data_IF_362978914439
#
_entry.id   IF_362978914439
#
_cell.length_a   1.000
_cell.length_b   1.000
_cell.length_c   1.000
_cell.angle_alpha   90.00
_cell.angle_beta   90.00
_cell.angle_gamma   90.00
#
_symmetry.space_group_name_H-M   'P 1'
#
loop_
_entity.id
_entity.type
_entity.pdbx_description
1 polymer ?
#
# COMPACT_ATOMS: atom_id res chain seq x y z
N UNK A 1 -26.87 12.77 -18.33
CA UNK A 1 -25.65 13.93 -18.23
C UNK A 1 -24.95 14.07 -19.02
N UNK A 2 -25.27 13.80 -20.47
CA UNK A 2 -24.71 13.89 -22.01
C UNK A 2 -25.51 14.98 -23.00
N UNK A 3 -26.71 15.38 -22.99
CA UNK A 3 -27.96 16.04 -23.61
C UNK A 3 -27.10 17.35 -23.41
N UNK A 4 -27.00 18.22 -22.03
CA UNK A 4 -27.40 19.57 -21.30
C UNK A 4 -26.21 20.45 -21.37
N UNK A 5 -24.82 19.92 -22.05
CA UNK A 5 -23.58 20.54 -22.48
C UNK A 5 -22.86 21.27 -23.74
N UNK A 6 -24.56 21.10 -24.61
CA UNK A 6 -23.83 21.89 -25.47
C UNK A 6 -23.64 23.36 -25.88
N UNK A 7 -23.82 24.22 -25.45
CA UNK A 7 -23.85 25.40 -25.82
C UNK A 7 -23.95 26.22 -24.99
N UNK A 8 -22.28 26.66 -24.12
CA UNK A 8 -22.07 28.00 -23.33
C UNK A 8 -21.90 29.10 -24.12
N UNK A 9 -22.38 30.43 -24.59
CA UNK A 9 -21.74 31.47 -25.42
C UNK A 9 -20.58 31.50 -25.69
N UNK A 10 -20.15 31.67 -24.08
CA UNK A 10 -18.22 31.37 -24.15
C UNK A 10 -17.44 30.37 -24.28
N UNK A 11 -18.13 29.32 -25.30
CA UNK A 11 -17.86 27.97 -25.78
C UNK A 11 -17.05 28.44 -27.72
N UNK A 12 -17.48 29.42 -28.34
CA UNK A 12 -17.41 29.56 -29.48
C UNK A 12 -15.98 29.67 -30.26
N UNK A 13 -14.90 29.97 -29.06
CA UNK A 13 -13.85 30.11 -29.77
C UNK A 13 -13.29 28.54 -29.73
N UNK A 14 -14.20 27.16 -29.27
CA UNK A 14 -13.66 26.08 -29.20
C UNK A 14 -13.52 25.55 -31.02
N UNK A 15 -14.66 26.40 -32.11
CA UNK A 15 -15.09 26.15 -32.89
C UNK A 15 -13.13 26.21 -34.15
N UNK A 16 -12.80 27.07 -33.63
CA UNK A 16 -10.76 27.58 -33.99
C UNK A 16 -10.19 27.12 -33.73
N UNK A 17 -10.23 25.87 -32.31
CA UNK A 17 -9.13 25.25 -31.81
C UNK A 17 -8.09 24.74 -32.98
N UNK A 18 -6.66 25.29 -32.66
CA UNK A 18 -5.75 24.78 -33.45
C UNK A 18 -5.28 24.02 -32.78
N UNK A 19 -5.71 22.15 -32.89
CA UNK A 19 -4.77 20.98 -32.17
C UNK A 19 -4.79 20.48 -33.64
N UNK A 20 -3.36 19.71 -33.96
CA UNK A 20 -3.12 18.80 -34.94
C UNK A 20 -3.35 17.29 -34.42
N UNK A 21 -4.68 16.88 -35.14
CA UNK A 21 -5.18 16.07 -34.67
C UNK A 21 -6.11 15.15 -35.52
N UNK A 22 -6.25 14.20 -36.13
CA UNK A 22 -7.41 13.50 -36.75
C UNK A 22 -8.46 13.51 -36.13
N UNK A 23 -8.44 13.58 -35.04
CA UNK A 23 -10.21 13.61 -34.12
C UNK A 23 -10.90 15.45 -34.15
N UNK A 24 -10.73 16.26 -34.90
CA UNK A 24 -10.82 17.33 -35.13
C UNK A 24 -12.55 17.83 -34.44
N UNK A 25 -13.42 16.95 -34.92
CA UNK A 25 -14.36 17.57 -34.36
C UNK A 25 -14.89 17.06 -33.10
N UNK A 26 -14.62 15.89 -32.57
CA UNK A 26 -13.72 15.27 -31.06
C UNK A 26 -13.60 16.34 -30.29
N UNK A 27 -12.78 16.83 -30.70
CA UNK A 27 -11.56 17.83 -30.22
C UNK A 27 -12.64 19.10 -28.97
N UNK A 28 -13.09 19.24 -30.48
CA UNK A 28 -13.94 20.56 -30.47
C UNK A 28 -15.39 20.37 -29.18
N UNK A 29 -15.49 19.21 -29.48
CA UNK A 29 -17.17 18.78 -28.55
C UNK A 29 -16.05 18.69 -27.15
N UNK A 30 -14.85 18.15 -26.82
CA UNK A 30 -14.24 17.86 -25.57
C UNK A 30 -14.47 19.52 -25.24
N UNK A 31 -13.47 20.47 -25.98
CA UNK A 31 -13.67 21.77 -25.59
C UNK A 31 -15.06 22.66 -25.28
N UNK A 32 -16.08 22.53 -26.19
CA UNK A 32 -17.28 23.12 -25.72
C UNK A 32 -17.80 22.78 -23.95
N UNK A 33 -18.02 21.33 -23.96
CA UNK A 33 -18.12 20.55 -22.74
C UNK A 33 -17.76 21.21 -21.44
N UNK A 34 -16.04 20.73 -21.84
CA UNK A 34 -15.08 21.44 -20.80
C UNK A 34 -15.27 23.18 -20.26
N UNK A 35 -16.07 24.18 -21.27
CA UNK A 35 -16.31 25.30 -20.94
C UNK A 35 -17.46 25.26 -20.30
N UNK A 36 -19.05 24.46 -20.71
CA UNK A 36 -19.85 24.43 -19.69
C UNK A 36 -19.84 23.68 -18.77
N UNK A 37 -19.22 22.70 -18.30
CA UNK A 37 -18.76 22.30 -17.23
C UNK A 37 -18.42 23.49 -16.14
N UNK A 38 -17.35 24.30 -16.81
CA UNK A 38 -16.50 25.17 -15.76
C UNK A 38 -17.52 26.04 -15.30
N UNK A 39 -18.41 26.74 -16.16
CA UNK A 39 -19.38 27.98 -16.29
C UNK A 39 -20.43 27.12 -14.73
N UNK A 40 -20.64 26.34 -15.01
CA UNK A 40 -21.32 25.32 -14.37
C UNK A 40 -21.08 25.59 -12.81
N UNK A 41 -19.84 24.79 -12.94
CA UNK A 41 -19.18 24.40 -11.29
C UNK A 41 -18.85 25.53 -11.06
N UNK A 42 -18.39 26.86 -11.22
CA UNK A 42 -18.19 28.21 -10.73
C UNK A 42 -19.34 28.94 -10.65
N UNK A 43 -20.45 28.40 -10.88
CA UNK A 43 -21.53 29.22 -10.70
C UNK A 43 -22.74 28.83 -9.64
N UNK A 44 -22.58 27.37 -9.43
CA UNK A 44 -22.73 26.74 -8.05
C UNK A 44 -21.64 27.02 -6.84
N UNK A 45 -20.30 27.41 -7.25
CA UNK A 45 -19.22 27.82 -6.29
C UNK A 45 -19.31 29.01 -5.77
N UNK A 46 -20.15 30.32 -6.76
CA UNK A 46 -20.74 31.34 -6.07
C UNK A 46 -21.32 31.40 -5.33
N UNK A 47 -22.51 30.33 -5.28
CA UNK A 47 -23.81 30.57 -4.47
C UNK A 47 -23.25 29.56 -3.07
N UNK A 48 -22.35 28.92 -2.92
CA UNK A 48 -21.70 28.63 -1.41
C UNK A 48 -20.43 29.43 -1.40
N UNK A 49 -20.69 30.18 -0.35
CA UNK A 49 -19.28 30.53 -0.47
C UNK A 49 -18.53 30.21 0.85
N UNK A 50 -18.96 29.28 1.48
CA UNK A 50 -18.12 28.78 2.78
C UNK A 50 -17.61 27.67 1.97
N UNK A 51 -17.74 26.45 1.17
CA UNK A 51 -17.67 25.02 0.54
C UNK A 51 -16.02 24.80 0.12
N UNK A 52 -15.53 24.28 1.40
CA UNK A 52 -13.97 23.81 1.38
C UNK A 52 -13.46 22.99 -0.53
N UNK A 53 -14.66 22.48 -1.13
CA UNK A 53 -15.25 21.78 -1.87
C UNK A 53 -14.48 22.57 -3.08
N UNK A 54 -15.46 24.22 -3.18
CA UNK A 54 -15.06 25.02 -4.14
C UNK A 54 -13.86 25.44 -4.26
N UNK A 55 -13.20 25.47 -3.27
CA UNK A 55 -11.23 25.64 -3.83
C UNK A 55 -10.69 24.47 -4.91
N UNK A 56 -11.43 23.74 -4.98
CA UNK A 56 -10.54 21.95 -5.18
C UNK A 56 -11.29 21.87 -6.63
N UNK A 57 -12.00 22.56 -7.04
CA UNK A 57 -13.06 22.72 -8.69
C UNK A 57 -11.97 22.70 -9.65
N UNK A 58 -11.03 23.36 -9.44
CA UNK A 58 -9.76 23.70 -10.54
C UNK A 58 -9.18 22.54 -11.10
N UNK A 59 -8.97 21.82 -9.87
CA UNK A 59 -7.99 20.14 -10.04
C UNK A 59 -8.81 18.90 -10.13
N UNK A 60 -10.66 19.05 -10.10
CA UNK A 60 -11.20 18.14 -10.66
C UNK A 60 -11.46 18.58 -12.61
N UNK A 61 -11.61 19.57 -12.37
CA UNK A 61 -11.44 20.13 -14.06
C UNK A 61 -10.60 19.69 -14.62
N UNK A 62 -9.33 19.93 -14.45
CA UNK A 62 -8.45 19.40 -14.95
C UNK A 62 -8.08 17.90 -15.14
N UNK A 63 -8.53 17.24 -14.31
CA UNK A 63 -8.36 15.68 -14.05
C UNK A 63 -10.04 15.26 -15.13
N UNK A 64 -10.84 15.99 -15.21
CA UNK A 64 -12.02 15.57 -16.11
C UNK A 64 -11.46 15.71 -17.66
N UNK A 65 -10.69 16.99 -17.55
CA UNK A 65 -9.71 17.39 -18.87
C UNK A 65 -9.17 16.35 -19.96
N UNK A 66 -8.21 15.69 -18.62
CA UNK A 66 -7.02 14.82 -18.78
C UNK A 66 -8.20 13.26 -19.26
N UNK A 67 -8.62 13.35 -18.30
CA UNK A 67 -9.82 11.43 -18.32
C UNK A 67 -10.14 11.76 -19.78
N UNK A 68 -10.97 12.74 -20.10
CA UNK A 68 -11.78 12.77 -21.36
C UNK A 68 -10.75 12.46 -23.02
N UNK A 69 -9.28 13.14 -22.91
CA UNK A 69 -8.68 13.39 -23.65
C UNK A 69 -8.07 11.67 -23.51
N UNK A 70 -7.45 11.12 -22.60
CA UNK A 70 -6.88 10.24 -22.62
C UNK A 70 -7.96 8.87 -23.15
N UNK A 71 -9.18 9.00 -22.80
CA UNK A 71 -10.22 8.14 -23.07
C UNK A 71 -10.81 7.94 -24.53
N UNK A 72 -10.86 9.45 -25.44
CA UNK A 72 -10.65 9.64 -26.43
C UNK A 72 -9.43 9.13 -27.27
N UNK A 73 -8.44 8.68 -26.52
CA UNK A 73 -6.91 7.93 -27.36
C UNK A 73 -6.37 9.07 -27.89
N UNK A 74 -6.03 10.32 -27.19
CA UNK A 74 -5.11 11.22 -27.84
C UNK A 74 -3.54 11.20 -27.66
N UNK A 75 -2.65 11.70 -27.93
CA UNK A 75 -1.70 11.22 -27.47
C UNK A 75 -1.00 12.31 -26.93
N UNK A 76 -0.10 12.01 -25.95
CA UNK A 76 0.74 13.25 -25.03
C UNK A 76 0.40 14.76 -25.93
N UNK A 77 1.39 14.80 -27.59
CA UNK A 77 1.64 15.86 -28.14
C UNK A 77 0.54 16.09 -28.41
N UNK A 78 -0.79 15.86 -28.68
CA UNK A 78 -2.14 16.42 -29.00
C UNK A 78 -2.62 17.14 -27.48
N UNK A 79 -2.61 16.41 -26.45
CA UNK A 79 -2.85 16.58 -25.16
C UNK A 79 -2.19 17.90 -24.53
N UNK A 80 -0.92 18.10 -25.00
CA UNK A 80 -0.28 19.32 -24.71
C UNK A 80 -0.78 20.44 -25.66
N UNK A 81 -0.93 20.41 -26.98
CA UNK A 81 -1.38 21.25 -28.21
C UNK A 81 -2.82 21.53 -27.64
N UNK A 82 -3.84 20.79 -26.90
CA UNK A 82 -5.02 21.25 -26.60
C UNK A 82 -4.50 22.05 -25.60
N UNK A 83 -4.00 21.55 -23.96
CA UNK A 83 -3.97 22.43 -23.05
C UNK A 83 -3.19 23.81 -23.53
N UNK A 84 -2.21 24.04 -24.74
CA UNK A 84 -1.64 25.44 -24.64
C UNK A 84 -2.76 26.28 -25.68
N UNK A 85 -3.47 25.31 -26.58
CA UNK A 85 -4.91 26.14 -27.02
C UNK A 85 -5.89 26.51 -25.48
N UNK A 86 -6.01 26.11 -24.96
CA UNK A 86 -7.22 26.25 -24.13
C UNK A 86 -6.76 27.38 -22.66
N UNK A 87 -5.18 27.17 -22.29
CA UNK A 87 -4.53 28.35 -21.94
C UNK A 87 -4.33 29.86 -22.63
N UNK A 88 -4.04 29.65 -24.00
CA UNK A 88 -4.29 30.83 -24.51
C UNK A 88 -5.65 31.58 -24.95
N UNK A 89 -6.65 31.23 -25.05
CA UNK A 89 -7.63 31.25 -24.73
C UNK A 89 -8.52 31.45 -23.75
N UNK A 90 -7.92 31.28 -22.33
CA UNK A 90 -8.77 31.34 -21.17
C UNK A 90 -9.48 32.60 -21.00
N UNK A 91 -8.93 33.97 -21.36
CA UNK A 91 -9.70 35.06 -20.82
C UNK A 91 -10.92 35.10 -21.81
N UNK A 92 -11.11 33.71 -22.97
CA UNK A 92 -12.79 33.85 -23.33
C UNK A 92 -13.61 32.84 -22.78
N UNK A 93 -13.16 32.21 -21.61
CA UNK A 93 -14.26 31.46 -21.08
C UNK A 93 -14.30 31.94 -19.41
N UNK A 94 -12.71 32.57 -19.21
CA UNK A 94 -12.06 32.50 -17.69
C UNK A 94 -11.80 34.15 -17.17
N UNK A 95 -13.06 34.63 -16.19
CA UNK A 95 -12.89 35.85 -15.83
C UNK A 95 -12.39 35.68 -14.12
N UNK A 96 -11.31 34.96 -13.89
CA UNK A 96 -10.85 35.29 -12.58
C UNK A 96 -9.42 34.07 -12.59
N UNK A 97 -8.29 34.36 -11.89
CA UNK A 97 -7.47 33.54 -12.10
C UNK A 97 -7.52 32.08 -11.63
N UNK A 98 -8.18 31.80 -11.17
CA UNK A 98 -8.11 30.43 -10.48
C UNK A 98 -7.53 28.87 -10.81
N UNK A 99 -8.01 28.83 -12.57
CA UNK A 99 -7.46 27.81 -13.47
C UNK A 99 -6.29 27.82 -14.35
N UNK A 100 -6.02 29.53 -14.14
CA UNK A 100 -4.69 29.76 -15.18
C UNK A 100 -3.91 28.69 -14.89
N UNK A 101 -3.10 28.35 -13.18
CA UNK A 101 -1.79 28.16 -13.01
C UNK A 101 -2.36 26.03 -12.92
N UNK A 102 -4.03 25.97 -12.98
CA UNK A 102 -3.79 24.52 -12.71
C UNK A 102 -4.25 23.57 -14.54
N UNK A 103 -4.23 24.21 -15.03
CA UNK A 103 -4.49 22.99 -16.57
C UNK A 103 -3.53 22.87 -16.90
N UNK A 104 -2.94 21.36 -17.05
CA UNK A 104 -1.94 21.04 -17.52
C UNK A 104 -2.28 19.22 -17.92
N UNK A 105 -1.44 19.05 -18.59
CA UNK A 105 -0.73 17.58 -18.47
C UNK A 105 -0.92 17.05 -17.29
N UNK A 106 -1.60 15.72 -17.12
CA UNK A 106 -1.28 14.93 -15.41
C UNK A 106 0.00 13.67 -15.71
N UNK A 107 0.97 14.22 -14.56
CA UNK A 107 1.70 12.85 -15.60
C UNK A 107 1.13 11.43 -15.13
N UNK A 108 1.10 10.61 -16.38
CA UNK A 108 0.69 9.22 -16.13
C UNK A 108 0.28 9.05 -15.02
N UNK A 109 1.58 8.78 -13.74
CA UNK A 109 1.27 8.36 -12.50
C UNK A 109 0.31 9.02 -11.58
N UNK A 110 0.26 10.24 -11.81
CA UNK A 110 -1.02 11.10 -10.74
C UNK A 110 -2.28 10.36 -11.67
N UNK A 111 -2.25 10.79 -13.07
CA UNK A 111 -3.33 10.85 -13.54
C UNK A 111 -3.83 9.15 -13.28
N UNK A 112 -3.45 7.68 -13.09
CA UNK A 112 -3.55 6.54 -12.80
C UNK A 112 -4.14 6.80 -11.40
N UNK A 113 -3.74 7.37 -10.29
CA UNK A 113 -3.93 7.46 -9.05
C UNK A 113 -5.31 8.04 -9.12
N UNK A 114 -5.96 9.03 -9.98
CA UNK A 114 -6.82 10.22 -9.54
C UNK A 114 -8.12 9.05 -10.53
N UNK A 115 -7.67 8.27 -11.73
CA UNK A 115 -8.79 8.08 -12.52
C UNK A 115 -9.18 6.67 -11.15
N UNK A 116 -8.48 5.69 -10.73
CA UNK A 116 -8.59 5.13 -9.18
C UNK A 116 -10.29 5.41 -8.59
N UNK A 117 -9.64 6.83 -7.97
CA UNK A 117 -10.77 7.00 -7.11
C UNK A 117 -11.97 8.06 -8.20
N UNK A 118 -11.38 8.79 -9.35
CA UNK A 118 -12.97 8.54 -10.48
C UNK A 118 -13.63 7.18 -10.12
N UNK A 119 -13.23 6.05 -10.68
CA UNK A 119 -13.47 4.94 -10.83
C UNK A 119 -14.43 4.58 -9.39
N UNK A 120 -14.06 4.60 -8.68
CA UNK A 120 -15.21 4.36 -7.45
C UNK A 120 -16.07 5.62 -7.08
N UNK A 121 -16.02 6.87 -7.76
CA UNK A 121 -16.51 7.55 -7.04
C UNK A 121 -18.06 6.91 -8.30
N UNK A 122 -17.57 6.49 -9.56
CA UNK A 122 -18.68 6.57 -10.40
C UNK A 122 -19.12 4.94 -10.80
N UNK A 123 -18.81 4.33 -9.39
CA UNK A 123 -19.14 3.18 -8.93
C UNK A 123 -20.14 3.12 -7.97
N UNK A 124 -20.41 3.99 -6.92
CA UNK A 124 -20.91 4.58 -6.07
C UNK A 124 -22.10 5.50 -6.25
N UNK A 125 -21.97 6.53 -6.97
CA UNK A 125 -22.82 7.76 -8.10
C UNK A 125 -23.62 7.85 -8.77
N UNK A 126 -22.52 6.98 -10.19
CA UNK A 126 -23.44 6.52 -11.49
C UNK A 126 -24.51 5.77 -11.32
N UNK A 127 -25.50 6.58 -11.31
CA UNK A 127 -27.05 5.77 -11.16
C UNK A 127 -26.58 4.44 -12.37
N UNK A 128 -26.40 5.02 -13.42
CA UNK A 128 -26.04 4.28 -14.79
C UNK A 128 -25.09 3.65 -14.96
N UNK A 129 -24.58 2.21 -14.70
CA UNK A 129 -24.63 1.16 -15.53
C UNK A 129 -25.49 -0.35 -15.17
N UNK A 130 -26.04 -0.79 -15.92
CA UNK A 130 -27.03 -1.80 -15.55
C UNK A 130 -26.04 -3.24 -15.32
N UNK A 131 -24.73 -2.59 -15.66
CA UNK A 131 -23.38 -3.78 -14.93
C UNK A 131 -24.00 -4.72 -13.91
N UNK A 132 -24.52 -3.94 -12.86
CA UNK A 132 -24.05 -5.58 -11.88
C UNK A 132 -25.66 -5.88 -11.37
N UNK A 133 -25.74 -6.98 -11.65
CA UNK A 133 -27.33 -7.34 -11.21
C UNK A 133 -27.22 -8.34 -9.51
N UNK A 134 -26.15 -8.20 -9.27
CA UNK A 134 -26.06 -8.49 -8.00
C UNK A 134 -25.14 -8.13 -6.71
N UNK A 135 -25.53 -7.57 -5.54
CA UNK A 135 -24.39 -6.95 -5.09
C UNK A 135 -23.00 -7.75 -4.59
N UNK A 136 -23.17 -8.94 -4.68
CA UNK A 136 -21.53 -9.56 -4.76
C UNK A 136 -20.97 -9.44 -5.37
N UNK A 137 -21.00 -9.32 -7.06
CA UNK A 137 -20.57 -8.64 -8.18
C UNK A 137 -19.90 -7.45 -7.96
N UNK A 138 -20.96 -6.57 -7.54
CA UNK A 138 -20.59 -4.87 -7.87
C UNK A 138 -19.29 -5.14 -6.26
N UNK A 139 -19.32 -5.62 -5.45
CA UNK A 139 -18.81 -5.74 -4.03
C UNK A 139 -17.06 -6.10 -3.83
N UNK A 140 -17.14 -7.66 -5.04
CA UNK A 140 -15.89 -8.23 -5.90
C UNK A 140 -15.28 -7.01 -6.64
N UNK A 141 -16.22 -6.64 -7.54
CA UNK A 141 -15.49 -5.48 -8.20
C UNK A 141 -15.01 -3.93 -7.50
N UNK A 142 -15.42 -3.66 -7.03
CA UNK A 142 -15.19 -2.55 -5.74
C UNK A 142 -13.96 -2.60 -4.75
N UNK A 143 -14.41 -3.94 -4.22
CA UNK A 143 -13.14 -4.64 -3.08
C UNK A 143 -11.43 -4.53 -4.48
N UNK A 144 -11.72 -5.12 -5.36
CA UNK A 144 -10.36 -5.26 -6.50
C UNK A 144 -10.04 -3.60 -6.51
N UNK A 145 -10.62 -2.45 -7.19
CA UNK A 145 -10.39 -1.46 -7.41
C UNK A 145 -9.85 -0.58 -6.43
N UNK A 146 -10.39 -1.03 -5.49
CA UNK A 146 -10.12 0.36 -4.09
C UNK A 146 -8.81 -0.60 -3.60
N UNK A 147 -8.40 -1.65 -3.19
CA UNK A 147 -7.33 -2.60 -2.62
C UNK A 147 -6.36 -2.56 -3.85
N UNK A 148 -6.61 -2.30 -5.05
CA UNK A 148 -5.35 -1.90 -6.41
C UNK A 148 -5.08 -0.44 -5.91
N UNK A 149 -5.87 0.43 -6.04
CA UNK A 149 -5.70 1.41 -5.68
C UNK A 149 -4.77 2.32 -4.31
N UNK A 150 -5.34 1.52 -3.21
CA UNK A 150 -4.79 1.16 -1.76
C UNK A 150 -3.46 1.03 -2.16
N UNK A 151 -3.11 0.14 -2.60
CA UNK A 151 -1.65 -0.35 -2.83
C UNK A 151 -0.58 0.70 -3.97
N UNK A 152 -1.40 1.17 -4.82
CA UNK A 152 -0.63 2.39 -5.78
C UNK A 152 -0.33 3.27 -5.03
N UNK A 153 -1.17 4.20 -4.34
CA UNK A 153 -0.90 5.13 -3.56
C UNK A 153 -0.03 4.79 -2.53
N UNK A 154 0.38 3.81 -1.44
CA UNK A 154 1.21 4.01 -0.41
C UNK A 154 2.54 3.27 -0.81
N UNK A 155 2.33 2.10 -2.00
CA UNK A 155 3.72 1.83 -2.75
C UNK A 155 4.74 2.87 -3.12
N UNK A 156 4.58 4.35 -3.99
CA UNK A 156 5.10 4.93 -4.34
C UNK A 156 5.60 6.30 -3.30
N UNK A 157 5.32 6.44 -1.90
CA UNK A 157 5.84 7.69 -1.16
C UNK A 157 6.68 7.22 -0.42
N UNK A 158 7.64 5.56 -0.73
CA UNK A 158 8.86 5.47 -0.09
C UNK A 158 10.11 6.19 -1.08
N UNK A 159 9.93 6.50 -1.85
CA UNK A 159 10.67 6.96 -2.71
C UNK A 159 11.03 8.52 -2.78
N UNK A 160 10.71 9.07 -1.95
CA UNK A 160 10.73 10.86 -2.22
C UNK A 160 10.40 11.66 -1.51
N UNK A 161 10.39 11.84 0.04
CA UNK A 161 10.66 12.40 0.91
C UNK A 161 11.32 12.55 2.08
N UNK A 162 12.54 13.72 2.76
CA UNK A 162 13.13 13.45 3.74
C UNK A 162 12.30 13.58 5.07
N UNK A 163 11.51 13.26 5.15
CA UNK A 163 10.28 13.94 6.24
C UNK A 163 9.62 11.78 6.38
N UNK A 164 10.71 10.55 6.48
CA UNK A 164 9.83 9.81 7.17
C UNK A 164 9.26 9.35 8.57
N UNK A 165 7.94 9.53 8.21
CA UNK A 165 6.89 9.54 9.65
C UNK A 165 7.66 8.08 10.13
N UNK A 166 7.81 7.78 11.78
CA UNK A 166 8.49 6.49 12.17
C UNK A 166 7.91 5.18 11.29
N UNK A 167 6.87 5.13 11.34
CA UNK A 167 5.84 4.03 10.65
C UNK A 167 6.47 4.07 9.00
N UNK A 168 6.95 4.84 7.80
CA UNK A 168 7.78 4.60 6.75
C UNK A 168 9.01 3.80 6.99
N UNK A 169 9.57 4.28 8.47
CA UNK A 169 11.03 3.67 8.22
C UNK A 169 10.88 1.98 7.87
N UNK A 170 10.64 1.31 9.69
CA UNK A 170 10.20 0.39 9.73
C UNK A 170 9.26 -0.01 8.31
N UNK A 171 8.44 -0.07 7.81
CA UNK A 171 7.75 -0.56 6.71
C UNK A 171 9.12 -0.42 5.57
N UNK A 172 9.46 0.94 5.19
CA UNK A 172 10.70 0.91 4.47
C UNK A 172 11.75 -0.20 4.45
N UNK A 173 12.02 -0.88 5.52
CA UNK A 173 13.02 -1.80 6.20
C UNK A 173 12.80 -3.43 6.14
N UNK A 174 11.64 -3.66 6.22
CA UNK A 174 10.74 -4.76 6.08
C UNK A 174 10.75 -5.12 4.73
N UNK A 175 10.12 -4.07 3.96
CA UNK A 175 9.53 -4.06 2.41
C UNK A 175 10.80 -3.85 1.65
N UNK A 176 12.16 -3.22 1.53
CA UNK A 176 13.03 -2.87 0.58
C UNK A 176 14.67 -3.25 1.23
N UNK A 177 14.38 -3.80 2.23
CA UNK A 177 16.07 -4.23 2.25
C UNK A 177 16.68 -5.25 2.65
N UNK A 178 17.76 -5.29 1.41
CA UNK A 178 18.69 -5.49 0.37
C UNK A 178 19.83 -6.48 1.69
N UNK A 179 20.05 -5.82 2.79
CA UNK A 179 20.96 -6.51 3.45
C UNK A 179 20.44 -6.93 4.87
N UNK A 180 20.82 -8.26 4.84
CA UNK A 180 19.80 -9.85 5.46
C UNK A 180 20.50 -9.91 6.73
N UNK A 181 22.32 -8.88 6.90
CA UNK A 181 23.24 -9.09 7.66
C UNK A 181 23.72 -8.48 8.78
N UNK A 182 23.21 -8.26 9.80
CA UNK A 182 23.17 -8.05 10.97
C UNK A 182 21.64 -8.24 11.93
N UNK A 183 21.75 -9.00 13.52
CA UNK A 183 21.00 -8.99 13.89
C UNK A 183 20.76 -7.41 14.56
N UNK A 184 21.18 -6.35 14.23
CA UNK A 184 20.85 -4.73 13.93
C UNK A 184 20.01 -4.19 12.77
N UNK A 185 19.76 -5.53 11.87
CA UNK A 185 18.62 -4.71 10.92
C UNK A 185 17.45 -5.54 10.75
N UNK A 186 16.14 -5.30 10.44
CA UNK A 186 15.39 -5.90 10.41
C UNK A 186 15.14 -6.84 9.37
N UNK A 187 14.67 -8.65 8.97
CA UNK A 187 14.58 -9.18 8.46
C UNK A 187 13.38 -8.79 7.06
N UNK A 188 13.88 -9.01 6.16
CA UNK A 188 13.04 -8.81 5.00
C UNK A 188 11.48 -9.40 4.96
N UNK A 189 10.52 -8.92 5.32
CA UNK A 189 9.04 -9.91 5.43
C UNK A 189 8.80 -10.43 3.76
N UNK A 190 9.08 -11.59 3.25
CA UNK A 190 9.30 -12.64 2.46
C UNK A 190 7.45 -12.85 1.81
N UNK A 191 6.97 -12.24 0.52
CA UNK A 191 5.70 -12.65 0.46
C UNK A 191 5.30 -13.33 0.39
N UNK A 192 6.24 -15.03 -0.04
CA UNK A 192 5.47 -16.04 -0.07
C UNK A 192 5.07 -17.06 1.30
N UNK A 193 5.91 -16.26 2.40
CA UNK A 193 4.95 -17.02 3.70
C UNK A 193 4.62 -15.92 4.17
N UNK A 194 4.58 -14.51 4.34
CA UNK A 194 4.01 -13.43 4.93
C UNK A 194 3.39 -12.79 4.26
N UNK A 195 2.76 -13.22 3.37
CA UNK A 195 1.83 -12.29 2.40
C UNK A 195 0.68 -11.35 3.12
N UNK A 196 -0.18 -11.77 3.72
CA UNK A 196 -1.01 -10.89 4.41
C UNK A 196 -0.57 -9.79 5.43
N UNK A 197 0.37 -9.71 6.42
CA UNK A 197 1.04 -8.55 6.99
C UNK A 197 2.13 -8.33 6.04
N UNK A 198 2.40 -8.41 4.97
CA UNK A 198 3.42 -7.92 4.04
C UNK A 198 2.33 -6.62 3.22
N UNK A 199 0.99 -6.91 3.11
CA UNK A 199 0.21 -6.48 2.41
C UNK A 199 -0.54 -5.58 3.48
N UNK A 200 -0.80 -5.46 4.72
CA UNK A 200 -0.68 -4.49 5.53
C UNK A 200 0.44 -3.58 5.70
N UNK A 201 1.08 -4.31 5.68
CA UNK A 201 2.60 -3.19 5.55
C UNK A 201 2.65 -2.19 4.97
N UNK A 202 2.84 -2.60 3.59
CA UNK A 202 2.86 -2.05 2.38
C UNK A 202 1.58 -0.90 1.96
N UNK A 203 0.86 -0.93 2.49
CA UNK A 203 -0.26 0.23 2.99
C UNK A 203 -0.44 0.53 4.24
N UNK A 204 0.47 0.96 4.75
CA UNK A 204 0.56 1.72 6.16
C UNK A 204 -0.60 0.83 7.25
N UNK A 205 -0.61 -0.36 7.62
CA UNK A 205 -1.50 -0.60 8.44
C UNK A 205 -3.17 -0.37 8.04
N UNK A 206 -3.48 -0.04 6.73
CA UNK A 206 -4.69 -0.02 6.16
C UNK A 206 -5.21 -1.11 6.23
N UNK A 207 -5.96 -1.96 6.65
CA UNK A 207 -6.20 -3.44 6.47
C UNK A 207 -6.84 -3.20 5.10
N UNK A 208 -6.87 -4.05 4.06
CA UNK A 208 -7.21 -4.17 2.97
C UNK A 208 -8.82 -4.41 2.81
N UNK A 209 -9.60 -4.06 2.00
CA UNK A 209 -10.83 -3.90 1.88
C UNK A 209 -11.46 -5.62 2.33
N UNK A 210 -12.22 -5.84 2.46
CA UNK A 210 -13.40 -7.43 2.39
C UNK A 210 -14.39 -6.95 2.73
N UNK A 211 -15.19 -6.73 2.13
CA UNK A 211 -16.90 -6.46 2.49
C UNK A 211 -17.71 -8.04 3.00
N UNK A 212 -16.93 -8.87 2.69
CA UNK A 212 -17.99 -10.39 3.80
C UNK A 212 -17.00 -9.87 5.50
N UNK A 213 -17.71 -9.78 6.46
CA UNK A 213 -17.13 -9.69 7.71
C UNK A 213 -16.44 -11.03 7.94
N UNK A 214 -17.09 -12.26 7.58
CA UNK A 214 -16.48 -13.23 7.73
C UNK A 214 -14.78 -13.59 7.17
N UNK A 215 -14.73 -12.97 5.63
CA UNK A 215 -13.50 -12.66 4.85
C UNK A 215 -12.43 -11.83 5.36
N UNK A 216 -12.90 -10.52 5.84
CA UNK A 216 -12.39 -9.65 6.94
C UNK A 216 -11.68 -10.17 8.03
N UNK A 217 -12.40 -11.01 8.86
CA UNK A 217 -12.49 -11.53 10.10
C UNK A 217 -11.40 -12.85 10.07
N UNK A 218 -11.16 -13.72 8.73
CA UNK A 218 -10.32 -14.50 8.43
C UNK A 218 -8.71 -13.83 7.92
N UNK A 219 -8.85 -12.43 7.13
CA UNK A 219 -7.65 -11.82 6.90
C UNK A 219 -7.16 -11.18 8.20
N UNK A 220 -7.88 -10.95 9.36
CA UNK A 220 -7.28 -10.35 10.68
C UNK A 220 -6.96 -11.31 11.01
N UNK A 221 -7.00 -12.46 11.84
CA UNK A 221 -6.36 -14.04 11.86
C UNK A 221 -5.23 -14.33 11.37
N UNK A 222 -5.34 -14.16 10.10
CA UNK A 222 -4.01 -14.75 9.32
C UNK A 222 -2.62 -13.37 9.17
N UNK A 223 -3.10 -12.03 9.34
CA UNK A 223 -2.12 -11.34 9.47
C UNK A 223 -1.33 -11.46 10.74
N UNK A 224 -2.16 -11.26 12.62
CA UNK A 224 -1.70 -12.01 13.46
C UNK A 224 -1.02 -13.58 13.27
N UNK A 225 -1.48 -14.09 13.06
CA UNK A 225 -0.41 -15.56 12.66
C UNK A 225 0.46 -15.39 12.17
N UNK A 226 0.86 -14.81 10.95
CA UNK A 226 2.16 -13.97 10.11
C UNK A 226 2.82 -13.06 10.98
N UNK A 227 2.40 -12.03 11.57
CA UNK A 227 3.10 -11.31 12.60
C UNK A 227 3.66 -12.18 13.73
N UNK A 228 2.83 -13.19 14.08
CA UNK A 228 3.59 -14.19 15.23
C UNK A 228 4.81 -14.76 14.77
N UNK A 229 4.13 -14.95 14.07
CA UNK A 229 5.32 -16.51 12.99
C UNK A 229 6.80 -15.35 12.54
N UNK A 230 6.35 -14.74 12.11
CA UNK A 230 7.68 -13.87 11.77
C UNK A 230 8.45 -13.20 12.88
N UNK A 231 7.95 -12.91 14.12
CA UNK A 231 8.17 -12.56 15.30
C UNK A 231 9.12 -13.79 15.99
N UNK A 232 8.65 -14.77 15.99
CA UNK A 232 9.08 -16.10 16.84
C UNK A 232 10.90 -16.34 15.56
N UNK A 233 10.41 -16.51 14.30
CA UNK A 233 11.44 -16.64 13.32
C UNK A 233 12.99 -16.08 13.73
N UNK A 234 12.41 -14.67 14.24
CA UNK A 234 13.37 -13.59 14.29
C UNK A 234 13.47 -12.88 15.57
N UNK A 235 13.31 -13.89 16.69
CA UNK A 235 12.77 -13.32 18.63
C UNK A 235 14.43 -13.16 18.42
N UNK A 236 15.89 -13.46 17.82
CA UNK A 236 16.69 -12.97 18.52
C UNK A 236 17.23 -11.50 17.90
N UNK A 237 16.68 -10.97 16.96
CA UNK A 237 16.80 -9.48 16.25
C UNK A 237 16.30 -8.62 17.61
N UNK A 238 17.93 -7.81 17.47
CA UNK A 238 17.47 -6.16 18.74
C UNK A 238 16.17 -5.10 18.17
N UNK A 239 16.58 -5.27 16.53
CA UNK A 239 15.43 -4.46 16.07
C UNK A 239 13.96 -4.55 16.59
N UNK A 240 13.90 -6.03 16.48
CA UNK A 240 12.65 -6.54 16.36
C UNK A 240 10.95 -5.73 17.22
N UNK A 241 12.35 -5.15 18.23
CA UNK A 241 11.22 -4.73 19.56
C UNK A 241 10.33 -3.21 18.46
N UNK A 242 11.20 -2.38 17.78
CA UNK A 242 10.52 -1.10 16.98
C UNK A 242 9.67 -1.69 16.19
N UNK A 243 9.25 -2.92 15.80
CA UNK A 243 8.08 -3.25 14.90
C UNK A 243 7.15 -4.07 15.74
N UNK A 244 7.12 -4.56 16.74
CA UNK A 244 6.18 -4.96 17.41
C UNK A 244 5.51 -3.77 18.47
N UNK A 245 6.01 -2.69 18.73
CA UNK A 245 5.80 -1.70 19.05
C UNK A 245 4.50 -0.53 17.43
N UNK A 246 5.28 -0.76 17.02
CA UNK A 246 4.97 -0.24 15.90
C UNK A 246 3.53 -1.08 15.02
N UNK A 247 3.62 -1.93 14.70
CA UNK A 247 2.17 -3.14 14.63
C UNK A 247 1.18 -2.93 15.68
N UNK A 248 1.71 -2.93 16.76
CA UNK A 248 0.87 -3.19 18.46
C UNK A 248 -0.01 -1.45 18.30
N UNK A 249 0.93 -0.53 17.85
CA UNK A 249 0.08 0.87 17.80
C UNK A 249 -0.89 1.10 16.56
N UNK A 250 -0.28 0.60 15.53
CA UNK A 250 -0.69 0.92 13.93
C UNK A 250 -1.88 0.66 13.68
N UNK A 251 -2.34 -1.38 14.01
CA UNK A 251 -3.02 -2.02 13.71
C UNK A 251 -3.59 -2.53 14.99
N UNK A 252 -3.04 -3.54 15.68
CA UNK A 252 -3.79 -4.22 16.64
C UNK A 252 -4.45 -3.38 17.42
N UNK A 253 -4.16 -2.40 18.24
CA UNK A 253 -5.08 -1.66 19.15
C UNK A 253 -6.27 -0.40 18.50
N UNK A 254 -5.94 -0.35 17.21
CA UNK A 254 -7.13 -0.17 16.43
C UNK A 254 -8.35 -0.85 16.29
N UNK A 255 -7.76 -1.84 15.99
CA UNK A 255 -8.57 -3.37 15.82
C UNK A 255 -8.94 -4.29 17.27
N UNK A 256 -8.32 -3.60 18.30
CA UNK A 256 -8.39 -4.52 19.68
C UNK A 256 -9.76 -4.85 19.84
N UNK A 257 -11.22 -4.70 19.45
CA UNK A 257 -12.61 -4.45 19.78
C UNK A 257 -12.68 -5.98 19.16
N UNK A 258 -12.28 -6.05 17.56
CA UNK A 258 -12.78 -6.99 16.18
C UNK A 258 -12.29 -8.45 16.88
N UNK A 259 -11.05 -8.18 17.54
CA UNK A 259 -10.03 -9.36 17.63
C UNK A 259 -10.87 -9.85 18.77
N UNK A 260 -11.27 -9.07 19.95
CA UNK A 260 -11.95 -9.35 21.16
C UNK A 260 -13.33 -10.43 21.05
N UNK A 261 -13.78 -9.68 19.59
CA UNK A 261 -15.23 -10.42 19.10
C UNK A 261 -15.07 -11.86 18.68
N UNK A 262 -13.56 -11.62 17.83
CA UNK A 262 -13.59 -13.51 17.49
C UNK A 262 -13.34 -14.24 18.24
N UNK A 263 -12.54 -13.50 19.13
CA UNK A 263 -11.88 -14.60 20.50
C UNK A 263 -12.90 -15.04 21.30
N UNK A 264 -13.92 -14.22 21.66
CA UNK A 264 -15.18 -14.73 22.14
C UNK A 264 -16.42 -15.81 21.41
N UNK A 265 -16.81 -15.63 20.14
CA UNK A 265 -17.08 -16.07 19.58
C UNK A 265 -16.59 -17.80 18.84
N UNK A 266 -15.06 -17.69 18.50
CA UNK A 266 -14.24 -19.03 18.42
C UNK A 266 -14.35 -20.09 19.74
N UNK A 267 -13.67 -19.30 20.71
CA UNK A 267 -13.90 -20.04 22.40
C UNK A 267 -15.52 -20.47 22.64
N UNK A 268 -16.81 -20.59 21.88
CA UNK A 268 -17.85 -21.11 21.79
C UNK A 268 -17.98 -22.66 21.33
N UNK A 269 -18.75 -23.68 21.86
CA UNK A 269 -19.08 -24.76 20.67
C UNK A 269 -18.91 -24.84 19.26
N UNK A 270 -18.36 -25.68 18.67
CA UNK A 270 -17.89 -25.74 17.08
C UNK A 270 -18.49 -25.04 16.50
N UNK A 271 -17.68 -23.24 16.52
CA UNK A 271 -18.36 -22.70 15.31
C UNK A 271 -17.61 -22.97 13.74
N UNK A 272 -18.28 -23.68 13.26
CA UNK A 272 -18.11 -23.89 11.67
C UNK A 272 -17.44 -22.94 10.94
N UNK A 273 -17.23 -21.42 11.18
CA UNK A 273 -16.95 -20.41 10.55
C UNK A 273 -15.01 -20.57 10.25
N UNK A 274 -14.76 -19.83 9.22
CA UNK A 274 -13.45 -20.34 8.79
C UNK A 274 -12.54 -19.77 9.44
N UNK A 275 -12.96 -18.43 9.66
CA UNK A 275 -11.96 -17.69 10.89
C UNK A 275 -12.03 -18.46 12.00
N UNK A 276 -13.22 -19.02 12.83
CA UNK A 276 -12.58 -19.60 13.85
C UNK A 276 -11.31 -20.84 13.98
N UNK A 277 -11.63 -21.82 12.43
CA UNK A 277 -10.70 -22.99 12.65
C UNK A 277 -9.02 -22.12 12.65
N UNK A 278 -9.15 -21.11 11.64
CA UNK A 278 -8.16 -20.37 11.53
C UNK A 278 -7.40 -19.67 12.86
N UNK A 279 -8.06 -19.66 14.02
CA UNK A 279 -7.87 -18.93 15.13
C UNK A 279 -7.82 -19.73 16.32
N UNK A 280 -8.50 -21.58 15.86
CA UNK A 280 -7.85 -22.56 16.70
C UNK A 280 -6.03 -22.47 16.37
N UNK A 281 -6.17 -22.61 15.30
CA UNK A 281 -4.78 -23.01 14.19
C UNK A 281 -3.48 -22.28 15.49
N UNK A 282 -3.92 -20.56 15.29
CA UNK A 282 -3.01 -19.83 15.51
C UNK A 282 -3.22 -20.16 17.48
N UNK A 283 -3.93 -20.42 17.88
CA UNK A 283 -4.07 -20.86 19.34
C UNK A 283 -3.16 -21.80 19.72
N UNK A 284 -3.22 -22.87 19.11
CA UNK A 284 -2.63 -24.31 19.00
C UNK A 284 -1.37 -23.71 19.01
N UNK A 285 -0.33 -22.55 17.73
CA UNK A 285 1.03 -22.75 17.37
C UNK A 285 1.25 -21.84 18.24
N UNK A 286 0.33 -20.49 18.71
CA UNK A 286 1.00 -19.78 19.42
C UNK A 286 0.07 -18.87 20.90
N UNK A 287 -0.36 -20.15 21.64
CA UNK A 287 -1.29 -19.88 22.62
C UNK A 287 -0.39 -18.67 23.43
N UNK A 288 0.55 -18.94 24.15
CA UNK A 288 1.57 -18.06 24.95
C UNK A 288 1.56 -16.29 24.37
N UNK A 289 1.62 -16.12 23.23
CA UNK A 289 1.48 -14.65 22.69
C UNK A 289 0.54 -14.51 22.09
N UNK A 290 -1.13 -15.29 21.76
CA UNK A 290 -2.07 -15.14 21.70
C UNK A 290 -2.56 -14.22 22.33
N UNK A 291 -2.69 -15.25 24.47
CA UNK A 291 -3.14 -15.02 25.58
C UNK A 291 -2.11 -13.35 26.05
N UNK A 292 -1.04 -12.97 25.37
CA UNK A 292 -0.64 -12.02 25.72
C UNK A 292 -1.22 -11.08 25.10
N UNK A 293 -1.04 -10.61 24.06
CA UNK A 293 -1.94 -9.85 22.79
C UNK A 293 -3.66 -9.50 23.70
N UNK A 294 -4.24 -10.71 24.39
CA UNK A 294 -5.97 -10.89 24.65
C UNK A 294 -5.79 -10.14 26.06
N UNK A 295 -4.34 -10.14 26.91
CA UNK A 295 -4.49 -9.14 28.19
C UNK A 295 -3.58 -7.67 28.28
N UNK A 296 -2.60 -8.01 27.50
CA UNK A 296 -1.78 -6.26 27.01
C UNK A 296 -0.83 -6.75 26.10
N UNK A 297 -0.82 -5.90 25.09
CA UNK A 297 0.14 -6.70 23.41
C UNK A 297 0.91 -6.07 23.91
N UNK A 298 1.82 -4.97 24.77
CA UNK A 298 2.57 -4.24 25.18
C UNK A 298 3.61 -5.22 25.95
N UNK A 299 3.34 -5.99 26.57
CA UNK A 299 4.14 -7.17 27.36
C UNK A 299 4.62 -8.44 26.63
N UNK A 300 4.17 -8.24 25.51
CA UNK A 300 4.83 -8.96 24.16
C UNK A 300 6.43 -8.08 23.70
N UNK A 301 6.39 -7.28 23.89
CA UNK A 301 7.50 -6.66 23.81
C UNK A 301 8.90 -6.82 24.99
N UNK A 302 8.02 -6.50 26.17
CA UNK A 302 8.83 -7.13 27.46
C UNK A 302 9.41 -8.60 27.62
N UNK A 303 8.45 -9.67 27.06
CA UNK A 303 8.68 -10.71 26.84
C UNK A 303 9.85 -10.83 25.67
N UNK A 304 10.07 -10.01 24.62
CA UNK A 304 11.26 -10.65 23.93
C UNK A 304 12.45 -9.70 23.97
N UNK A 305 12.59 -8.36 24.95
CA UNK A 305 13.42 -7.78 25.45
C UNK A 305 14.47 -8.97 26.55
N UNK A 306 12.83 -9.73 27.31
CA UNK A 306 13.70 -10.72 28.46
C UNK A 306 14.57 -11.57 27.88
N UNK A 307 14.10 -12.30 26.50
CA UNK A 307 14.46 -13.28 25.92
C UNK A 307 15.61 -13.14 25.76
N UNK A 308 15.90 -11.77 24.98
CA UNK A 308 17.42 -11.20 24.44
C UNK A 308 17.84 -11.16 25.42
N UNK A 309 17.97 -10.44 26.57
CA UNK A 309 18.76 -10.59 27.48
C UNK A 309 19.16 -11.86 28.21
N UNK A 310 18.38 -12.66 28.10
CA UNK A 310 18.78 -14.00 28.51
C UNK A 310 19.95 -14.91 27.33
N UNK A 311 20.06 -14.22 26.73
CA UNK A 311 20.91 -14.72 25.26
C UNK A 311 22.35 -15.02 25.89
N UNK A 312 23.17 -16.02 25.81
CA UNK A 312 24.93 -15.82 26.37
C UNK A 312 25.18 -15.55 25.34
N UNK A 313 26.56 -15.36 25.22
CA UNK A 313 27.18 -14.87 23.95
C UNK A 313 27.22 -15.91 23.06
N UNK A 314 27.38 -17.22 23.32
CA UNK A 314 27.56 -18.36 22.65
C UNK A 314 26.18 -18.11 21.82
N UNK A 315 25.06 -18.57 22.30
CA UNK A 315 24.02 -18.19 21.74
C UNK A 315 23.75 -16.71 20.26
N UNK A 316 23.81 -15.88 20.76
CA UNK A 316 24.27 -14.85 19.83
C UNK A 316 25.33 -15.09 18.64
N UNK A 317 26.04 -15.54 18.81
CA UNK A 317 26.99 -16.08 17.93
C UNK A 317 26.67 -17.01 17.03
N UNK A 318 25.97 -18.01 17.63
CA UNK A 318 25.06 -19.13 16.77
C UNK A 318 24.18 -18.30 15.88
N UNK A 319 22.93 -17.37 16.46
CA UNK A 319 22.10 -16.75 15.59
C UNK A 319 23.07 -15.64 14.07
N UNK A 320 24.12 -14.96 15.07
CA UNK A 320 25.16 -14.54 13.63
C UNK A 320 25.03 -15.63 12.94
N UNK A 321 25.68 -16.84 12.86
CA UNK A 321 26.33 -17.49 11.97
C UNK A 321 25.00 -18.27 11.56
N UNK A 322 24.10 -18.29 11.98
CA UNK A 322 22.67 -18.90 11.40
C UNK A 322 22.44 -18.27 10.02
N UNK A 323 21.84 -16.41 10.53
CA UNK A 323 21.90 -15.25 9.74
C UNK A 323 22.85 -15.67 8.05
N UNK A 324 24.23 -15.61 8.89
CA UNK A 324 25.15 -15.94 7.70
C UNK A 324 24.75 -16.60 6.57
N UNK A 325 24.71 -17.82 6.95
CA UNK A 325 24.29 -19.11 6.53
C UNK A 325 22.98 -19.34 5.55
N UNK A 326 21.43 -18.82 6.27
CA UNK A 326 20.64 -18.55 5.61
C UNK A 326 20.61 -17.55 3.76
N UNK A 327 21.59 -16.66 3.75
CA UNK A 327 22.03 -15.82 2.56
C UNK A 327 23.07 -16.92 1.80
N UNK A 328 24.25 -17.68 2.64
CA UNK A 328 24.90 -18.36 1.70
C UNK A 328 24.44 -18.84 0.56
N UNK A 329 23.24 -19.75 0.95
CA UNK A 329 22.10 -20.57 -0.11
C UNK A 329 22.05 -19.13 -1.67
N UNK A 330 21.61 -17.66 -1.31
CA UNK A 330 21.60 -17.04 -2.09
C UNK A 330 22.92 -16.29 -2.43
N UNK A 331 23.48 -16.47 -1.93
CA UNK A 331 25.33 -15.68 -2.54
C UNK A 331 25.83 -17.04 -3.41
N UNK A 332 25.23 -17.39 -4.16
CA UNK A 332 25.70 -18.61 -5.05
C UNK A 332 27.59 -18.39 -5.69
N UNK A 333 27.81 -16.70 -5.44
CA UNK A 333 29.29 -16.53 -6.38
C UNK A 333 30.36 -16.38 -5.63
N UNK A 334 30.16 -16.80 -3.95
CA UNK A 334 31.38 -16.90 -3.29
C UNK A 334 31.53 -18.08 -2.57
N UNK A 335 30.60 -18.83 -3.05
CA UNK A 335 30.50 -20.43 -2.66
C UNK A 335 31.91 -21.29 -2.19
N UNK A 336 32.59 -21.26 -3.21
CA UNK A 336 33.93 -22.13 -3.41
C UNK A 336 34.75 -21.61 -2.26
N UNK A 337 35.35 -20.01 -2.39
CA UNK A 337 36.25 -19.23 -1.31
C UNK A 337 35.76 -19.61 0.06
N UNK A 338 34.40 -19.27 0.46
CA UNK A 338 34.25 -19.54 1.58
C UNK A 338 33.79 -21.34 2.22
N UNK A 339 33.23 -22.23 1.62
CA UNK A 339 33.68 -23.87 1.72
C UNK A 339 35.15 -24.02 1.73
N UNK A 340 35.84 -23.43 0.76
CA UNK A 340 37.64 -23.53 1.14
C UNK A 340 38.12 -23.39 2.38
N UNK A 341 37.48 -22.05 3.35
CA UNK A 341 37.90 -21.45 3.97
C UNK A 341 37.42 -22.30 5.52
N UNK A 342 36.47 -22.94 5.48
CA UNK A 342 35.86 -23.01 6.03
C UNK A 342 36.34 -24.76 6.63
N UNK A 343 36.55 -25.27 5.41
CA UNK A 343 37.04 -26.84 5.52
C UNK A 343 38.71 -26.58 6.04
N UNK A 344 39.37 -25.46 5.17
CA UNK A 344 40.75 -25.24 5.77
C UNK A 344 40.39 -24.92 7.63
N UNK A 345 39.66 -24.17 8.27
CA UNK A 345 39.43 -24.10 9.61
C UNK A 345 39.43 -25.87 10.37
N UNK A 346 38.51 -26.56 9.73
CA UNK A 346 38.20 -28.05 10.29
C UNK A 346 39.34 -28.34 10.00
N UNK A 347 39.71 -28.27 9.16
CA UNK A 347 41.34 -28.90 8.98
C UNK A 347 42.18 -28.59 10.34
N UNK A 348 42.66 -27.63 10.07
CA UNK A 348 43.33 -26.65 11.76
C UNK A 348 42.96 -27.40 12.88
N UNK A 349 41.62 -27.17 13.01
CA UNK A 349 41.06 -27.78 14.10
C UNK A 349 41.48 -29.44 14.02
N UNK A 350 40.93 -30.24 13.68
CA UNK A 350 41.41 -31.72 13.75
C UNK A 350 43.13 -31.77 13.83
N UNK A 351 43.46 -31.25 12.77
CA UNK A 351 45.17 -31.03 13.49
C UNK A 351 45.38 -30.63 14.59
N UNK A 352 44.94 -29.65 15.61
CA UNK A 352 45.40 -29.42 16.47
C UNK A 352 44.55 -30.18 17.69
N UNK A 353 43.66 -30.78 17.55
CA UNK A 353 43.33 -31.62 18.20
C UNK A 353 43.84 -32.73 18.27
N UNK A 354 44.52 -33.70 17.15
CA UNK A 354 44.95 -34.73 17.11
C UNK A 354 46.50 -34.22 17.95
N UNK A 355 46.92 -33.43 17.29
CA UNK A 355 48.48 -32.99 18.23
C UNK A 355 48.19 -32.85 19.92
N UNK A 356 47.10 -32.26 20.07
CA UNK A 356 46.80 -32.44 21.77
C UNK A 356 47.23 -33.48 22.45
N UNK A 357 46.32 -34.70 21.75
CA UNK A 357 46.00 -36.04 21.66
C UNK A 357 47.60 -36.47 22.03
N UNK A 358 48.30 -36.00 21.67
CA UNK A 358 49.65 -36.84 21.14
C UNK A 358 50.74 -36.26 22.73
N UNK A 359 50.59 -34.61 23.14
CA UNK A 359 51.27 -34.22 24.30
C UNK A 359 50.62 -34.29 25.42
N UNK A 360 49.22 -34.96 25.95
CA UNK A 360 48.81 -35.18 26.96
C UNK A 360 48.27 -36.81 26.74
#
# INVERSE_FOLDING_TARGET
MENDYENADNSIFCENINCQTNKVEQIKRICKMFVSLYNNTKTQCRSSKSNQDCSKYPEFMNFWLNYELNRAGYSDIEQRQFYNEMTLNNNKFQNDNMLQVKLSVIMEKYFNNMNILYQLYKMIYSSSELKYTKCDDFMQDFKKIYNEGLKKCYLHVVDNTDNILRTFYIARKLLQNKYVYSIDYLPEIKYNYYKDLKDLISVHYNLLFEYKEEEQNCLMIRILHQFFQYCNDYKYNRKLSSFMEEFIKEYYDKKKDQYQTISKECKGPENGKKYCMLFKQCENTFNKYLKIFQSNATDYITEQEKYISSLSGFDILLFEAKAMFQDFEKISRYLPTIMSTMAAILVCLFFLHKVLKIYI
#
